data_IF_914570614939
#
_entry.id   IF_914570614939
#
_cell.length_a   1.000
_cell.length_b   1.000
_cell.length_c   1.000
_cell.angle_alpha   90.00
_cell.angle_beta   90.00
_cell.angle_gamma   90.00
#
_symmetry.space_group_name_H-M   'P 1'
#
loop_
_entity.id
_entity.type
_entity.pdbx_description
1 polymer ?
#
# COMPACT_ATOMS: atom_id res chain seq x y z
N UNK A 1 -2.70 17.37 -25.43
CA UNK A 1 -2.25 17.00 -23.84
C UNK A 1 -1.28 16.06 -23.84
N UNK A 2 0.40 16.38 -23.86
CA UNK A 2 1.67 15.65 -24.42
C UNK A 2 1.98 14.65 -23.15
N UNK A 3 2.61 13.62 -22.63
CA UNK A 3 3.16 12.84 -21.70
C UNK A 3 4.05 13.89 -20.73
N UNK A 4 4.69 15.09 -21.53
CA UNK A 4 5.67 15.56 -20.06
C UNK A 4 4.74 17.07 -20.16
N UNK A 5 3.57 17.10 -20.45
CA UNK A 5 2.56 18.40 -19.80
C UNK A 5 2.24 17.88 -19.04
N UNK A 6 1.21 16.15 -18.95
CA UNK A 6 0.80 15.63 -18.14
C UNK A 6 1.55 15.05 -16.67
N UNK A 7 2.81 14.73 -17.02
CA UNK A 7 3.83 14.74 -16.14
C UNK A 7 3.95 16.29 -14.75
N UNK A 8 4.08 17.34 -15.55
CA UNK A 8 4.32 18.06 -15.06
C UNK A 8 2.60 19.09 -14.30
N UNK A 9 2.10 18.77 -14.74
CA UNK A 9 0.50 18.95 -13.80
C UNK A 9 0.38 18.38 -13.04
N UNK A 10 0.79 16.50 -12.96
CA UNK A 10 0.53 15.63 -11.95
C UNK A 10 1.60 16.34 -10.61
N UNK A 11 2.41 16.96 -11.18
CA UNK A 11 3.52 17.11 -9.96
C UNK A 11 3.41 18.00 -9.24
N UNK A 12 2.66 19.45 -9.93
CA UNK A 12 2.26 20.62 -9.54
C UNK A 12 1.16 20.52 -8.29
N UNK A 13 0.09 19.66 -8.60
CA UNK A 13 -0.71 19.30 -8.15
C UNK A 13 -0.46 18.46 -7.17
N UNK A 14 0.53 17.34 -6.75
CA UNK A 14 0.47 17.06 -5.15
C UNK A 14 1.48 17.46 -4.51
N UNK A 15 2.27 18.49 -5.09
CA UNK A 15 3.03 19.59 -4.14
C UNK A 15 1.74 20.32 -3.65
N UNK A 16 1.01 21.29 -4.42
CA UNK A 16 0.25 21.94 -4.14
C UNK A 16 -0.96 21.22 -2.70
N UNK A 17 -1.19 19.74 -3.23
CA UNK A 17 -2.24 18.79 -2.12
C UNK A 17 -1.70 18.93 -0.92
N UNK A 18 0.21 18.49 -1.01
CA UNK A 18 0.77 18.56 0.37
C UNK A 18 0.57 19.89 1.36
N UNK A 19 0.94 20.67 0.72
CA UNK A 19 1.08 22.23 1.09
C UNK A 19 -0.23 22.40 1.62
N UNK A 20 -1.19 22.39 1.62
CA UNK A 20 -3.07 22.36 1.95
C UNK A 20 -3.01 21.38 2.81
N UNK A 21 -2.17 20.40 2.99
CA UNK A 21 -2.26 19.38 4.47
C UNK A 21 -1.49 19.47 5.52
N UNK A 22 -2.01 20.25 6.30
CA UNK A 22 -1.42 20.73 7.76
C UNK A 22 -1.22 19.37 8.39
N UNK A 23 -1.99 18.31 8.76
CA UNK A 23 -1.77 17.28 9.23
C UNK A 23 -1.67 16.36 8.55
N UNK A 24 -0.29 15.73 8.33
CA UNK A 24 0.01 14.34 7.36
C UNK A 24 -0.51 13.12 7.77
N UNK A 25 -0.54 12.86 9.32
CA UNK A 25 -0.81 11.84 9.36
C UNK A 25 -1.68 11.20 9.90
N UNK A 26 -2.77 12.35 9.55
CA UNK A 26 -4.58 12.33 9.43
C UNK A 26 -5.08 11.51 8.07
N UNK A 27 -4.33 12.52 6.68
CA UNK A 27 -4.18 12.11 5.69
C UNK A 27 -3.89 10.38 5.60
N UNK A 28 -2.78 10.27 5.89
CA UNK A 28 -2.37 8.72 5.50
C UNK A 28 -2.90 7.69 6.47
N UNK A 29 -3.14 8.46 7.85
CA UNK A 29 -4.15 7.18 8.65
C UNK A 29 -5.47 6.13 8.26
N UNK A 30 -5.74 6.72 6.92
CA UNK A 30 -6.87 5.50 6.42
C UNK A 30 -6.18 4.11 5.62
N UNK A 31 -5.15 4.41 5.28
CA UNK A 31 -4.23 3.98 4.60
C UNK A 31 -3.63 2.60 5.60
N UNK A 32 -2.73 3.36 6.49
CA UNK A 32 -2.11 2.70 7.79
C UNK A 32 -3.33 1.93 8.70
N UNK A 33 -4.76 2.39 8.41
CA UNK A 33 -5.07 1.51 9.59
C UNK A 33 -5.74 0.31 9.17
N UNK A 34 -6.25 0.79 7.87
CA UNK A 34 -7.29 -0.52 7.11
C UNK A 34 -6.81 -0.72 6.29
N UNK A 35 -5.84 -0.78 5.83
CA UNK A 35 -5.20 -1.22 4.38
C UNK A 35 -4.07 -2.22 4.63
N UNK A 36 -3.34 -2.22 2.94
CA UNK A 36 -2.49 -3.01 3.14
C UNK A 36 -0.89 -2.51 4.33
N UNK A 37 -0.92 -0.97 4.07
CA UNK A 37 0.03 -0.86 5.13
C UNK A 37 0.12 -1.20 6.67
N UNK A 38 -1.39 -1.59 7.08
CA UNK A 38 -1.31 -1.88 8.22
C UNK A 38 -0.07 -2.53 9.06
N UNK A 39 -0.20 -2.51 9.97
CA UNK A 39 0.86 -3.56 10.74
C UNK A 39 -0.02 -4.81 10.97
N UNK A 40 1.00 -6.09 11.60
CA UNK A 40 0.00 -7.32 10.84
C UNK A 40 -0.75 -7.50 11.45
N UNK A 41 -0.77 -7.31 13.11
CA UNK A 41 -1.74 -7.27 14.24
C UNK A 41 -3.06 -6.51 14.15
N UNK A 42 -3.26 -6.04 12.92
CA UNK A 42 -4.37 -4.99 12.43
C UNK A 42 -5.50 -5.95 12.17
N UNK A 43 -6.63 -5.65 12.51
CA UNK A 43 -7.91 -6.59 11.60
C UNK A 43 -8.00 -6.69 10.28
N UNK A 44 -7.50 -5.58 9.71
CA UNK A 44 -6.94 -6.16 8.24
C UNK A 44 -6.74 -7.22 7.89
N UNK A 45 -5.31 -7.40 8.61
CA UNK A 45 -4.65 -8.72 7.81
C UNK A 45 -5.06 -10.13 9.02
N UNK A 46 -5.69 -10.12 10.21
CA UNK A 46 -6.27 -10.88 10.88
C UNK A 46 -7.30 -11.58 10.40
N UNK A 47 -8.52 -10.95 9.69
CA UNK A 47 -9.59 -10.94 9.14
C UNK A 47 -9.20 -11.84 7.81
N UNK A 48 -8.65 -11.34 7.19
CA UNK A 48 -8.33 -12.12 5.88
C UNK A 48 -7.46 -13.05 5.86
N UNK A 49 -6.76 -13.36 6.95
CA UNK A 49 -5.88 -15.03 7.02
C UNK A 49 -7.01 -15.83 8.04
N UNK A 50 -7.75 -15.21 8.65
CA UNK A 50 -8.48 -16.41 10.13
C UNK A 50 -9.93 -15.53 10.12
N UNK A 51 -11.26 -15.09 9.19
CA UNK A 51 -12.16 -14.63 9.20
C UNK A 51 -13.00 -15.21 10.38
N UNK A 52 -12.64 -16.69 10.73
CA UNK A 52 -13.56 -17.49 11.56
C UNK A 52 -13.09 -17.62 13.31
N UNK A 53 -11.72 -16.67 13.05
CA UNK A 53 -10.88 -16.88 14.36
C UNK A 53 -10.35 -18.49 14.78
N UNK A 54 -10.22 -19.17 14.19
CA UNK A 54 -10.15 -20.87 14.03
C UNK A 54 -8.24 -20.75 14.57
N UNK A 55 -7.00 -19.67 15.11
CA UNK A 55 -6.42 -20.36 14.50
C UNK A 55 -5.81 -19.67 16.36
N UNK A 56 -5.07 -20.49 16.58
CA UNK A 56 -4.23 -19.41 18.02
C UNK A 56 -3.57 -17.93 17.42
N UNK A 57 -3.98 -17.10 18.70
CA UNK A 57 -3.62 -15.76 18.73
C UNK A 57 -2.25 -15.99 18.05
N UNK A 58 -0.98 -16.49 17.83
CA UNK A 58 0.26 -16.44 17.91
C UNK A 58 0.41 -17.11 16.10
N UNK A 59 -0.61 -18.32 15.79
CA UNK A 59 -0.66 -18.70 14.59
C UNK A 59 -1.26 -17.92 13.56
N UNK A 60 -2.18 -16.89 14.00
CA UNK A 60 -2.94 -15.69 13.52
C UNK A 60 -2.05 -14.78 13.21
N UNK A 61 -1.25 -14.63 14.20
CA UNK A 61 -0.49 -13.41 13.68
C UNK A 61 1.15 -13.37 12.78
N UNK A 62 1.37 -14.53 13.06
CA UNK A 62 2.39 -15.44 11.89
C UNK A 62 1.77 -15.14 10.45
N UNK A 63 0.72 -16.21 10.91
CA UNK A 63 -0.05 -16.27 8.93
C UNK A 63 -0.16 -14.40 8.63
N UNK A 64 -0.59 -13.85 9.57
CA UNK A 64 -1.09 -11.87 9.12
C UNK A 64 0.28 -11.44 8.29
N UNK A 65 1.58 -11.72 9.21
CA UNK A 65 2.52 -11.27 8.89
C UNK A 65 3.06 -12.02 7.26
N UNK A 66 3.24 -13.00 7.36
CA UNK A 66 2.92 -14.13 6.22
C UNK A 66 2.29 -13.25 4.92
N UNK A 67 1.89 -13.01 5.05
CA UNK A 67 0.45 -12.33 4.22
C UNK A 67 0.97 -10.88 4.05
N UNK A 68 0.98 -9.91 4.29
CA UNK A 68 1.52 -8.63 4.62
C UNK A 68 2.45 -8.76 3.67
N UNK A 69 3.82 -10.09 4.47
CA UNK A 69 4.99 -10.09 3.37
C UNK A 69 4.92 -10.50 1.89
N UNK A 70 3.93 -11.19 1.90
CA UNK A 70 3.55 -11.76 0.21
C UNK A 70 2.94 -10.23 -0.72
N UNK A 71 1.79 -10.01 -0.18
CA UNK A 71 1.29 -8.75 -0.63
C UNK A 71 2.01 -7.62 -1.46
N UNK A 72 3.40 -7.12 -0.31
CA UNK A 72 4.50 -6.19 -0.76
C UNK A 72 5.21 -6.92 -1.92
N UNK A 73 5.44 -7.98 -1.96
CA UNK A 73 6.66 -8.99 -2.34
C UNK A 73 5.83 -8.66 -4.23
N UNK A 74 4.25 -8.97 -4.07
CA UNK A 74 3.35 -9.10 -5.36
C UNK A 74 3.49 -7.79 -5.48
N UNK A 75 3.21 -6.41 -5.23
CA UNK A 75 3.53 -5.60 -5.18
C UNK A 75 4.63 -5.12 -6.13
N UNK A 76 6.17 -5.16 -5.60
CA UNK A 76 7.24 -5.13 -5.83
C UNK A 76 7.40 -5.93 -7.07
N UNK A 77 6.98 -6.94 -7.51
CA UNK A 77 7.38 -7.68 -8.67
C UNK A 77 6.78 -7.08 -9.68
N UNK A 78 5.26 -6.53 -9.39
CA UNK A 78 4.67 -6.13 -10.60
C UNK A 78 4.81 -4.56 -10.92
N UNK A 79 5.45 -4.09 -10.07
CA UNK A 79 6.33 -2.52 -10.31
C UNK A 79 7.45 -2.97 -11.41
N UNK A 80 7.95 -3.97 -11.29
CA UNK A 80 9.45 -4.61 -11.52
C UNK A 80 8.87 -5.11 -13.07
N UNK A 81 8.28 -5.81 -13.24
CA UNK A 81 7.61 -5.79 -14.51
C UNK A 81 7.11 -4.70 -15.19
N UNK A 82 6.59 -3.84 -14.65
CA UNK A 82 5.87 -2.55 -15.59
C UNK A 82 7.41 -1.74 -16.05
N UNK A 83 8.78 -1.64 -14.94
CA UNK A 83 9.37 -0.82 -15.96
C UNK A 83 10.16 -1.55 -16.77
N UNK A 84 9.90 -2.99 -16.20
CA UNK A 84 10.71 -3.73 -17.69
C UNK A 84 9.69 -3.37 -18.86
N UNK A 85 9.17 -3.47 -18.93
CA UNK A 85 8.05 -3.47 -19.75
C UNK A 85 8.47 -1.94 -20.68
N UNK A 86 8.53 -0.40 -20.37
CA UNK A 86 8.94 0.70 -20.35
C UNK A 86 10.34 0.57 -20.82
N UNK A 87 11.34 0.32 -20.38
CA UNK A 87 12.64 0.17 -20.73
C UNK A 87 12.78 -0.49 -22.06
N UNK A 88 11.94 -1.62 -22.29
CA UNK A 88 12.34 -2.39 -23.54
C UNK A 88 11.10 -1.70 -24.95
N UNK A 89 10.84 -0.28 -24.69
CA UNK A 89 10.05 0.40 -25.89
C UNK A 89 10.57 1.29 -26.10
#
# INVERSE_FOLDING_TARGET
MTPEERSLRARIAVHESWARTPDRAARTKPATRNGPAAPADSPYWQERVDPERRMSEADRLKAAENARKAYFLRFARAGAAARKRKGAA
#
